data_IF_000697632372
#
_entry.id   IF_000697632372
#
_cell.length_a   1.000
_cell.length_b   1.000
_cell.length_c   1.000
_cell.angle_alpha   90.00
_cell.angle_beta   90.00
_cell.angle_gamma   90.00
#
_symmetry.space_group_name_H-M   'P 1'
#
loop_
_entity.id
_entity.type
_entity.pdbx_description
1 polymer ?
#
# COMPACT_ATOMS: atom_id res chain seq x y z
N UNK A 1 10.11 3.29 -9.17
CA UNK A 1 9.72 4.72 -8.33
C UNK A 1 10.51 4.49 -6.75
N UNK A 2 11.21 5.38 -6.70
CA UNK A 2 12.01 6.25 -5.38
C UNK A 2 11.07 6.56 -4.53
N UNK A 3 10.67 6.64 -3.06
CA UNK A 3 9.74 7.85 -2.60
C UNK A 3 10.70 7.89 -1.36
N UNK A 4 10.49 9.07 -1.00
CA UNK A 4 11.10 9.62 0.29
C UNK A 4 9.93 10.09 1.20
N UNK A 5 9.63 9.21 2.33
CA UNK A 5 8.72 9.62 3.72
C UNK A 5 9.15 10.59 4.52
N UNK A 6 8.65 11.37 4.31
CA UNK A 6 9.16 12.55 5.61
C UNK A 6 8.20 11.96 6.68
N UNK A 7 9.02 11.78 8.28
CA UNK A 7 8.31 11.46 9.40
C UNK A 7 7.97 12.83 10.14
N UNK A 8 6.66 12.92 11.15
CA UNK A 8 7.09 14.15 11.49
C UNK A 8 6.47 15.76 11.78
N UNK A 9 5.78 16.12 11.50
CA UNK A 9 4.75 17.33 12.56
C UNK A 9 3.55 18.12 11.95
N UNK A 10 3.46 18.82 12.84
CA UNK A 10 2.19 19.35 12.55
C UNK A 10 1.74 20.25 11.79
N UNK A 11 0.79 21.11 11.27
CA UNK A 11 -0.07 21.75 10.19
C UNK A 11 0.66 22.53 9.27
N UNK A 12 1.93 22.85 8.89
CA UNK A 12 2.62 23.38 7.63
C UNK A 12 4.28 23.03 7.25
N UNK A 13 3.85 21.69 7.15
CA UNK A 13 5.48 21.37 6.44
C UNK A 13 5.60 21.73 4.68
N UNK A 14 5.97 23.64 5.06
CA UNK A 14 6.88 23.67 3.67
C UNK A 14 7.89 22.89 3.03
N UNK A 15 7.23 21.87 1.92
CA UNK A 15 8.30 21.51 0.62
C UNK A 15 8.31 22.19 -0.53
N UNK A 16 9.65 22.70 -0.79
CA UNK A 16 10.48 23.68 -1.66
C UNK A 16 11.44 22.54 -2.25
N UNK A 17 11.56 23.10 -3.59
CA UNK A 17 12.79 22.80 -4.23
C UNK A 17 13.22 21.04 -4.85
N UNK A 18 12.23 20.30 -5.01
CA UNK A 18 12.61 19.49 -5.54
C UNK A 18 14.08 19.37 -6.49
N UNK A 19 15.06 18.90 -6.75
CA UNK A 19 16.01 18.82 -7.27
C UNK A 19 16.44 17.59 -7.88
N UNK A 20 15.92 17.02 -8.84
CA UNK A 20 16.94 15.84 -9.76
C UNK A 20 17.91 15.97 -9.97
N UNK A 21 19.08 15.55 -10.01
CA UNK A 21 20.43 15.74 -11.06
C UNK A 21 20.45 15.31 -12.41
N UNK A 22 21.11 15.58 -13.09
CA UNK A 22 20.83 14.86 -14.80
C UNK A 22 20.75 12.90 -14.68
N UNK A 23 19.79 12.79 -14.94
CA UNK A 23 19.65 11.46 -15.18
C UNK A 23 20.18 11.03 -16.34
N UNK A 24 22.01 10.63 -16.02
CA UNK A 24 22.86 10.09 -17.27
C UNK A 24 22.51 8.79 -17.84
N UNK A 25 22.08 8.33 -18.79
CA UNK A 25 21.81 7.38 -19.30
C UNK A 25 20.42 6.95 -19.47
N UNK A 26 19.72 7.60 -19.13
CA UNK A 26 18.01 7.53 -18.94
C UNK A 26 17.53 8.38 -19.49
N UNK A 27 16.51 8.48 -20.57
CA UNK A 27 15.98 9.42 -21.35
C UNK A 27 14.33 9.44 -20.17
N UNK A 28 13.79 10.64 -19.61
CA UNK A 28 12.22 11.25 -19.01
C UNK A 28 11.53 11.06 -19.66
N UNK A 29 10.75 10.04 -19.74
CA UNK A 29 9.57 10.19 -20.58
C UNK A 29 8.51 10.31 -20.07
N UNK A 30 8.11 10.64 -18.40
CA UNK A 30 7.08 11.10 -18.25
C UNK A 30 7.46 11.41 -16.65
N UNK A 31 6.97 12.94 -16.03
CA UNK A 31 7.54 13.21 -14.60
C UNK A 31 8.22 14.46 -14.58
N UNK A 32 8.11 15.35 -13.06
CA UNK A 32 7.32 14.70 -12.32
C UNK A 32 6.38 14.61 -12.18
N UNK A 33 5.23 13.83 -12.21
CA UNK A 33 4.01 13.73 -11.58
C UNK A 33 4.10 13.42 -9.87
N UNK A 34 3.36 14.54 -9.52
CA UNK A 34 3.46 14.83 -7.95
C UNK A 34 2.41 13.95 -7.10
N UNK A 35 1.77 13.63 -6.41
CA UNK A 35 0.95 13.03 -5.60
C UNK A 35 1.06 13.49 -4.15
N UNK A 36 0.05 13.88 -3.38
CA UNK A 36 -0.11 13.63 -2.19
C UNK A 36 -1.08 12.96 -1.29
N UNK A 37 -0.81 12.62 0.55
CA UNK A 37 -1.15 11.66 1.43
C UNK A 37 -1.32 12.59 2.42
N UNK A 38 -2.50 12.86 3.41
CA UNK A 38 -2.50 12.66 4.96
C UNK A 38 -2.91 12.08 5.56
N UNK A 39 -1.78 11.24 6.39
CA UNK A 39 -2.46 10.35 7.30
C UNK A 39 -2.52 11.05 8.66
N UNK A 40 -3.86 10.90 9.31
CA UNK A 40 -4.52 11.20 10.42
C UNK A 40 -4.64 10.03 11.51
N UNK A 41 -3.36 10.07 12.37
CA UNK A 41 -3.46 8.92 13.33
C UNK A 41 -3.86 9.62 15.53
N UNK A 42 -4.34 8.75 15.58
CA UNK A 42 -4.63 9.22 16.93
C UNK A 42 -3.68 8.45 17.71
N UNK A 43 -3.04 8.63 18.41
CA UNK A 43 -1.80 8.47 19.48
C UNK A 43 -2.40 9.01 20.89
N UNK A 44 -2.76 8.15 22.06
CA UNK A 44 -2.60 9.09 23.24
C UNK A 44 -3.41 9.84 23.74
N UNK A 45 -4.47 9.79 22.76
CA UNK A 45 -5.26 10.92 22.66
C UNK A 45 -4.77 12.77 22.24
N UNK A 46 -3.22 12.26 21.52
CA UNK A 46 -3.37 13.18 20.27
C UNK A 46 -3.46 13.11 18.78
N UNK A 47 -3.98 14.02 18.10
CA UNK A 47 -4.29 14.03 16.59
C UNK A 47 -2.86 14.06 16.26
N UNK A 48 -1.95 13.05 15.41
CA UNK A 48 -1.08 13.36 14.45
C UNK A 48 -1.26 12.94 13.44
N UNK A 49 -0.84 13.89 12.31
CA UNK A 49 -0.80 14.22 11.55
C UNK A 49 0.51 14.10 10.29
N UNK A 50 0.69 12.65 9.77
CA UNK A 50 1.51 12.61 8.61
C UNK A 50 1.30 12.98 7.25
N UNK A 51 1.90 14.39 6.52
CA UNK A 51 2.12 14.64 5.28
C UNK A 51 2.78 13.66 4.54
N UNK A 52 2.44 13.07 3.12
CA UNK A 52 3.59 12.35 2.72
C UNK A 52 3.14 12.83 1.33
N UNK A 53 4.64 12.95 0.18
CA UNK A 53 4.48 13.81 -1.00
C UNK A 53 5.50 12.62 -1.68
N UNK A 54 4.93 12.11 -2.80
CA UNK A 54 5.45 11.10 -4.11
C UNK A 54 5.43 12.31 -5.12
N UNK A 55 6.83 12.15 -5.49
CA UNK A 55 7.01 12.62 -6.94
C UNK A 55 7.48 11.30 -8.03
N UNK A 56 6.43 10.68 -9.00
CA UNK A 56 7.27 10.14 -9.67
C UNK A 56 7.20 10.19 -11.21
N UNK A 57 8.66 9.58 -11.47
CA UNK A 57 8.86 9.46 -12.66
C UNK A 57 9.29 8.35 -13.73
N UNK A 58 8.79 8.21 -14.93
CA UNK A 58 9.02 7.66 -16.03
C UNK A 58 10.46 7.57 -16.22
N UNK A 59 11.27 6.36 -16.37
CA UNK A 59 12.44 6.64 -17.08
C UNK A 59 12.75 5.64 -18.03
N UNK A 60 13.22 5.71 -19.35
CA UNK A 60 13.68 4.52 -20.22
C UNK A 60 15.21 4.66 -19.96
N UNK A 61 16.00 3.52 -20.16
CA UNK A 61 17.59 3.62 -20.22
C UNK A 61 17.80 3.66 -21.71
N UNK A 62 19.15 4.56 -21.67
CA UNK A 62 19.24 4.78 -22.75
C UNK A 62 20.70 3.51 -23.42
N UNK A 63 21.09 3.04 -22.44
CA UNK A 63 22.02 1.99 -22.69
C UNK A 63 22.09 0.76 -21.46
N UNK A 64 22.83 -0.36 -22.36
CA UNK A 64 22.60 -1.67 -21.35
C UNK A 64 24.16 -1.92 -20.61
N UNK A 65 24.00 -2.09 -19.17
CA UNK A 65 24.98 -1.85 -18.52
C UNK A 65 24.45 -1.37 -17.11
N UNK A 66 25.50 -1.12 -16.21
CA UNK A 66 25.50 -0.40 -14.84
C UNK A 66 24.83 1.11 -15.02
N UNK A 67 23.96 1.28 -14.93
CA UNK A 67 23.86 2.82 -14.28
C UNK A 67 23.04 3.28 -13.27
N UNK A 68 23.22 4.37 -13.34
CA UNK A 68 23.20 5.18 -11.65
C UNK A 68 21.75 6.06 -11.91
N UNK A 69 21.11 6.09 -10.98
CA UNK A 69 20.31 7.47 -10.60
C UNK A 69 21.09 8.25 -9.73
N UNK A 70 21.45 9.33 -9.75
CA UNK A 70 21.96 10.15 -8.61
C UNK A 70 21.11 10.23 -7.42
N UNK A 71 21.63 11.27 -6.48
CA UNK A 71 20.78 11.58 -5.23
C UNK A 71 19.85 12.49 -5.66
N UNK A 72 18.78 12.70 -5.59
CA UNK A 72 17.78 14.09 -5.48
C UNK A 72 17.89 14.84 -3.99
N UNK A 73 17.65 16.17 -4.28
CA UNK A 73 17.80 16.80 -2.64
C UNK A 73 15.95 17.43 -2.88
N UNK A 74 15.89 17.89 -1.80
CA UNK A 74 14.56 18.32 -1.48
C UNK A 74 14.75 19.74 -0.35
N UNK A 75 13.93 20.36 -0.15
CA UNK A 75 14.39 21.67 1.70
C UNK A 75 12.63 21.20 1.74
N UNK A 76 13.29 21.00 2.91
CA UNK A 76 11.86 20.86 3.98
C UNK A 76 12.10 21.50 5.01
N UNK A 77 10.95 22.72 5.36
CA UNK A 77 11.11 23.39 6.47
C UNK A 77 12.21 24.81 6.40
N UNK A 78 13.41 24.48 5.43
CA UNK A 78 14.60 25.11 5.07
C UNK A 78 15.41 24.48 5.47
N UNK A 79 15.37 23.09 5.79
CA UNK A 79 16.30 22.22 6.05
C UNK A 79 16.54 21.32 4.30
N UNK A 80 17.38 21.11 3.31
CA UNK A 80 17.87 20.18 2.39
C UNK A 80 18.08 18.52 3.50
N UNK A 81 17.02 18.03 2.17
CA UNK A 81 17.39 17.03 2.54
C UNK A 81 18.09 15.68 0.95
N UNK A 82 18.64 14.59 1.43
CA UNK A 82 19.06 13.80 -0.03
C UNK A 82 18.15 12.54 0.14
N UNK A 83 18.13 11.89 -1.43
CA UNK A 83 17.75 10.60 -1.24
C UNK A 83 19.02 9.73 -1.45
N UNK A 84 18.87 8.50 -1.82
CA UNK A 84 20.07 7.42 -1.56
C UNK A 84 20.53 7.45 -3.39
N UNK A 85 21.19 7.48 -3.45
CA UNK A 85 21.95 7.17 -4.92
C UNK A 85 21.53 5.22 -5.19
N UNK A 86 20.92 5.37 -6.24
CA UNK A 86 20.24 3.73 -6.71
C UNK A 86 21.36 3.58 -7.82
N UNK A 87 21.77 2.12 -8.07
CA UNK A 87 22.05 1.69 -9.32
C UNK A 87 21.45 0.56 -9.67
N UNK A 88 21.38 0.54 -11.18
CA UNK A 88 20.09 -0.27 -11.49
C UNK A 88 20.90 -0.87 -12.85
N UNK A 89 20.73 -2.00 -13.02
CA UNK A 89 21.75 -2.61 -14.08
C UNK A 89 20.48 -2.79 -15.23
N UNK A 90 20.67 -2.51 -16.48
CA UNK A 90 20.00 -2.64 -17.56
C UNK A 90 20.54 -3.35 -18.16
N UNK A 91 19.59 -4.46 -18.69
CA UNK A 91 20.20 -5.69 -19.83
C UNK A 91 19.67 -5.17 -21.30
N UNK A 92 20.11 -6.11 -22.03
CA UNK A 92 19.63 -6.07 -23.60
C UNK A 92 18.26 -6.29 -23.60
N UNK A 93 17.43 -5.69 -24.16
CA UNK A 93 16.08 -6.10 -25.11
C UNK A 93 16.36 -7.75 -25.25
N UNK A 94 15.22 -8.21 -24.78
CA UNK A 94 14.94 -10.19 -25.18
C UNK A 94 16.08 -10.86 -24.12
N UNK A 95 17.48 -10.27 -23.76
CA UNK A 95 18.25 -10.82 -22.52
C UNK A 95 17.69 -10.77 -21.27
N UNK A 96 16.76 -10.77 -20.97
CA UNK A 96 16.35 -10.85 -19.46
C UNK A 96 16.44 -12.32 -19.73
N UNK A 97 17.61 -12.85 -18.67
CA UNK A 97 17.70 -14.55 -18.12
C UNK A 97 16.60 -14.42 -18.38
N UNK A 98 16.05 -15.84 -19.18
CA UNK A 98 14.64 -16.39 -19.30
C UNK A 98 14.70 -16.97 -17.57
N UNK A 99 13.41 -15.92 -16.65
CA UNK A 99 12.91 -16.14 -15.71
C UNK A 99 12.76 -17.06 -15.17
N UNK A 100 13.93 -18.37 -15.07
CA UNK A 100 13.63 -19.71 -14.22
C UNK A 100 13.03 -19.73 -13.34
N UNK A 101 13.08 -18.51 -12.94
CA UNK A 101 11.81 -18.83 -12.02
C UNK A 101 10.62 -18.07 -12.55
N UNK A 102 9.11 -18.39 -12.35
CA UNK A 102 8.00 -18.19 -12.81
C UNK A 102 8.23 -17.18 -11.97
N UNK A 103 7.63 -16.02 -12.74
CA UNK A 103 7.03 -14.98 -11.97
C UNK A 103 6.61 -14.83 -10.68
N UNK A 104 7.23 -14.80 -9.37
CA UNK A 104 6.78 -15.08 -8.16
C UNK A 104 5.61 -14.45 -7.82
N UNK A 105 4.62 -15.57 -7.96
CA UNK A 105 3.48 -15.54 -6.75
C UNK A 105 2.74 -14.16 -6.40
N UNK A 106 2.39 -13.39 -7.09
CA UNK A 106 2.21 -12.09 -6.31
C UNK A 106 1.66 -11.81 -4.64
N UNK A 107 2.92 -11.72 -3.80
CA UNK A 107 2.14 -11.92 -2.36
C UNK A 107 1.20 -11.17 -1.64
N UNK A 108 0.25 -11.81 -1.66
CA UNK A 108 -1.33 -11.21 -1.13
C UNK A 108 -1.92 -11.90 0.09
N UNK A 109 -1.80 -10.84 0.97
CA UNK A 109 -2.15 -11.32 2.21
C UNK A 109 -3.28 -10.47 2.82
N UNK A 110 -3.71 -10.64 3.91
CA UNK A 110 -5.17 -9.95 4.49
C UNK A 110 -4.91 -9.69 6.03
N UNK A 111 -4.70 -9.04 6.87
CA UNK A 111 -4.69 -8.62 8.55
C UNK A 111 -5.90 -8.20 8.26
N UNK A 112 -6.72 -8.68 9.73
CA UNK A 112 -7.90 -7.90 10.62
C UNK A 112 -7.40 -7.73 11.81
N UNK A 113 -7.77 -6.52 12.57
CA UNK A 113 -7.40 -6.13 13.48
C UNK A 113 -8.71 -5.80 14.33
N UNK A 114 -8.44 -5.51 16.01
CA UNK A 114 -9.29 -5.02 16.60
C UNK A 114 -9.04 -4.20 17.38
N UNK A 115 -9.55 -2.99 17.59
CA UNK A 115 -8.85 -1.71 18.99
C UNK A 115 -9.00 -2.13 20.46
N UNK A 116 -10.09 -3.22 20.72
CA UNK A 116 -9.81 -3.60 22.12
C UNK A 116 -10.54 -5.65 21.58
N UNK A 117 -9.62 -6.08 22.75
CA UNK A 117 -10.28 -7.21 23.04
C UNK A 117 -10.97 -8.27 24.00
N UNK A 118 -10.83 -7.14 24.85
CA UNK A 118 -11.95 -7.32 26.16
C UNK A 118 -12.91 -5.97 26.21
N UNK A 119 -13.79 -5.85 25.57
CA UNK A 119 -14.58 -4.84 26.17
C UNK A 119 -16.19 -4.41 26.93
N UNK A 120 -16.59 -3.16 26.77
CA UNK A 120 -17.52 -4.20 27.66
C UNK A 120 -19.21 -3.93 26.79
N UNK A 121 -19.71 -4.41 27.16
CA UNK A 121 -21.12 -4.24 26.55
C UNK A 121 -21.47 -2.61 26.03
N UNK A 122 -21.87 -2.61 25.37
CA UNK A 122 -22.08 -1.42 24.35
C UNK A 122 -20.77 -0.57 23.91
N UNK A 123 -19.54 -0.89 24.45
CA UNK A 123 -18.13 -0.48 24.38
C UNK A 123 -18.10 -0.42 22.79
N UNK A 124 -17.68 0.56 21.86
CA UNK A 124 -17.40 0.47 20.48
C UNK A 124 -15.53 0.00 20.37
N UNK A 125 -16.31 -1.03 19.49
CA UNK A 125 -14.63 -1.89 18.61
C UNK A 125 -14.38 -1.35 17.48
N UNK A 126 -13.71 -0.92 17.33
CA UNK A 126 -12.71 -0.70 15.75
C UNK A 126 -12.02 -1.89 15.18
N UNK A 127 -13.04 -2.73 14.11
CA UNK A 127 -12.43 -3.49 13.44
C UNK A 127 -12.31 -3.13 12.11
N UNK A 128 -10.55 -3.32 11.83
CA UNK A 128 -10.05 -2.59 10.74
C UNK A 128 -8.94 -4.14 9.84
N UNK A 129 -9.52 -3.84 8.59
CA UNK A 129 -8.77 -5.14 7.74
C UNK A 129 -8.19 -4.20 6.66
N UNK A 130 -6.93 -4.93 5.97
CA UNK A 130 -6.05 -4.45 5.63
C UNK A 130 -5.51 -5.68 4.81
N UNK A 131 -5.39 -4.53 3.22
CA UNK A 131 -5.02 -5.90 2.25
C UNK A 131 -3.63 -5.75 1.97
N UNK A 132 -2.36 -6.83 1.78
CA UNK A 132 -1.24 -6.31 1.34
C UNK A 132 -0.88 -6.77 0.68
N UNK A 133 -0.12 -6.00 -0.56
CA UNK A 133 0.29 -7.05 -2.03
C UNK A 133 1.39 -5.97 -2.56
N UNK A 134 2.50 -7.55 -3.15
CA UNK A 134 2.75 -6.41 -3.47
C UNK A 134 3.48 -6.13 -5.16
N UNK A 135 1.56 -6.46 -5.69
CA UNK A 135 1.77 -6.43 -7.21
C UNK A 135 0.38 -5.37 -7.17
N UNK A 136 0.03 -4.53 -8.10
CA UNK A 136 -1.53 -3.67 -8.66
C UNK A 136 -2.24 -4.99 -7.87
N UNK A 137 -3.04 -4.59 -7.58
CA UNK A 137 -4.47 -4.81 -6.81
C UNK A 137 -5.39 -4.04 -7.82
N UNK A 138 -6.31 -4.36 -8.74
CA UNK A 138 -7.15 -3.76 -9.58
C UNK A 138 -8.73 -3.82 -9.05
N UNK A 139 -9.03 -4.95 -8.29
CA UNK A 139 -10.43 -5.08 -7.89
C UNK A 139 -10.21 -6.15 -6.75
N UNK A 140 -11.18 -5.86 -5.82
CA UNK A 140 -11.81 -6.95 -4.77
C UNK A 140 -13.08 -7.06 -5.11
N UNK A 141 -13.33 -8.69 -4.48
CA UNK A 141 -14.82 -9.43 -4.87
C UNK A 141 -14.77 -10.64 -3.89
N UNK A 142 -16.15 -10.91 -4.32
CA UNK A 142 -16.78 -11.89 -3.18
C UNK A 142 -15.97 -12.17 -1.88
N UNK A 143 -16.22 -11.16 -1.29
CA UNK A 143 -16.05 -10.82 0.24
C UNK A 143 -16.76 -11.82 1.04
N UNK A 144 -16.45 -12.32 1.98
CA UNK A 144 -17.20 -13.51 2.99
C UNK A 144 -17.01 -13.28 4.28
N UNK A 145 -17.68 -13.05 5.17
CA UNK A 145 -17.49 -12.74 6.73
C UNK A 145 -18.55 -13.12 7.48
N UNK A 146 -19.00 -13.60 8.52
CA UNK A 146 -19.86 -14.01 9.22
C UNK A 146 -19.44 -13.13 10.56
N UNK A 147 -20.30 -12.18 11.24
CA UNK A 147 -20.13 -11.26 12.38
C UNK A 147 -21.41 -11.41 12.59
N UNK A 148 -21.97 -12.22 13.68
CA UNK A 148 -23.52 -12.28 14.16
C UNK A 148 -24.26 -11.19 14.62
N UNK A 149 -25.52 -10.51 14.34
CA UNK A 149 -25.74 -9.56 14.78
C UNK A 149 -26.77 -9.65 16.01
N UNK A 150 -26.37 -11.00 16.73
CA UNK A 150 -26.89 -11.25 17.69
C UNK A 150 -25.79 -10.93 18.96
N UNK A 151 -24.82 -10.74 18.53
CA UNK A 151 -23.57 -10.63 19.22
C UNK A 151 -23.22 -9.33 19.25
N UNK A 152 -23.64 -8.64 18.02
CA UNK A 152 -22.91 -7.23 17.67
C UNK A 152 -23.88 -6.09 17.06
N UNK A 153 -23.92 -5.41 17.49
CA UNK A 153 -24.26 -4.00 16.30
C UNK A 153 -23.28 -3.64 16.04
N UNK A 154 -23.51 -3.23 14.28
CA UNK A 154 -22.56 -3.41 13.45
C UNK A 154 -22.66 -1.58 12.67
N UNK A 155 -21.44 -1.19 12.57
CA UNK A 155 -21.87 0.05 12.03
C UNK A 155 -20.28 0.88 11.00
N UNK A 156 -20.63 0.61 9.66
CA UNK A 156 -19.75 0.57 9.05
C UNK A 156 -18.98 1.94 8.97
N UNK A 157 -17.65 2.01 9.16
CA UNK A 157 -17.00 3.53 8.95
C UNK A 157 -16.55 3.81 7.50
N UNK A 158 -16.97 5.11 6.33
CA UNK A 158 -16.84 5.58 5.96
C UNK A 158 -14.90 5.49 5.14
N UNK A 159 -14.65 4.97 4.19
CA UNK A 159 -13.27 4.72 3.77
C UNK A 159 -13.15 5.51 2.53
N UNK A 160 -13.90 6.57 2.19
CA UNK A 160 -13.97 7.52 1.48
C UNK A 160 -12.52 8.38 1.43
N UNK A 161 -11.31 8.13 0.69
CA UNK A 161 -10.37 9.01 0.95
C UNK A 161 -9.19 8.12 1.27
N UNK A 162 -9.30 6.69 1.46
CA UNK A 162 -8.10 6.07 2.07
C UNK A 162 -7.39 5.59 0.53
N UNK A 163 -6.25 5.75 0.57
CA UNK A 163 -5.14 5.51 0.01
C UNK A 163 -4.39 4.33 0.26
N UNK A 164 -3.68 3.90 -1.07
CA UNK A 164 -3.04 3.09 -0.84
C UNK A 164 -1.77 3.79 -0.34
N UNK A 165 -0.76 3.01 0.85
CA UNK A 165 0.41 3.24 1.01
C UNK A 165 1.31 1.89 1.26
N UNK A 166 2.86 2.34 1.29
CA UNK A 166 3.97 1.30 1.18
C UNK A 166 4.42 0.91 2.75
N UNK A 167 4.15 -0.14 2.75
CA UNK A 167 4.81 -0.39 4.20
C UNK A 167 5.61 -1.70 3.86
N UNK A 168 6.90 -1.56 4.52
CA UNK A 168 7.94 -2.62 4.71
C UNK A 168 8.01 -3.45 5.44
N UNK A 169 7.58 -4.84 5.21
CA UNK A 169 7.18 -5.79 5.99
C UNK A 169 8.72 -6.92 5.80
N UNK A 170 8.86 -8.21 6.36
CA UNK A 170 9.82 -8.94 6.08
C UNK A 170 10.73 -8.73 5.00
N UNK A 171 11.22 -7.68 4.62
CA UNK A 171 12.78 -7.58 3.36
C UNK A 171 11.79 -7.16 2.51
N UNK A 172 10.19 -6.80 2.34
CA UNK A 172 9.64 -6.83 0.98
C UNK A 172 8.60 -5.17 1.11
N UNK A 173 8.70 -5.00 0.45
CA UNK A 173 7.57 -3.50 0.60
C UNK A 173 6.50 -4.16 -0.43
N UNK A 174 5.34 -3.70 0.24
CA UNK A 174 4.11 -3.83 0.03
C UNK A 174 2.73 -2.72 -0.49
N UNK A 175 2.53 -2.63 -1.04
CA UNK A 175 1.59 -1.83 -0.96
C UNK A 175 -0.01 -2.08 -0.38
N UNK A 176 -0.15 -1.30 0.61
CA UNK A 176 -1.09 -1.36 1.68
C UNK A 176 -2.57 -0.98 1.77
N UNK A 177 -3.60 -1.37 1.38
CA UNK A 177 -5.41 -0.61 1.78
C UNK A 177 -6.03 -0.95 2.68
N UNK A 178 -6.89 -0.02 3.92
CA UNK A 178 -7.75 -0.66 4.68
C UNK A 178 -8.86 -0.66 3.63
N UNK A 179 -9.50 -1.63 3.41
CA UNK A 179 -10.84 -1.87 2.49
C UNK A 179 -11.99 -2.63 3.10
N UNK A 180 -12.13 -2.61 4.50
CA UNK A 180 -13.27 -2.46 5.47
C UNK A 180 -12.33 -2.07 6.89
N UNK A 181 -13.65 -1.30 7.58
CA UNK A 181 -13.25 -0.42 8.74
C UNK A 181 -15.04 -0.26 9.23
N UNK A 182 -15.22 -0.98 10.74
CA UNK A 182 -16.25 -1.39 11.19
C UNK A 182 -15.96 -1.12 12.93
N UNK A 183 -17.59 -0.37 13.08
CA UNK A 183 -17.45 -0.25 14.31
C UNK A 183 -18.45 -1.36 15.15
N UNK A 184 -17.83 -2.38 16.25
CA UNK A 184 -18.80 -3.42 16.47
C UNK A 184 -19.14 -2.82 18.23
N UNK A 185 -20.51 -2.85 18.10
CA UNK A 185 -20.95 -2.79 19.67
C UNK A 185 -21.34 -3.86 20.21
N UNK A 186 -20.51 -4.84 21.66
CA UNK A 186 -20.82 -6.24 21.75
C UNK A 186 -22.59 -5.83 22.53
N UNK A 187 -23.62 -7.11 22.24
CA UNK A 187 -24.29 -7.17 22.92
C UNK A 187 -24.78 -7.43 23.92
N UNK A 188 -23.59 -8.55 24.11
CA UNK A 188 -23.89 -9.75 25.45
C UNK A 188 -22.35 -9.79 25.89
N UNK A 189 -22.03 -10.58 27.15
CA UNK A 189 -20.99 -10.28 27.69
C UNK A 189 -20.81 -12.25 27.50
N UNK A 190 -19.08 -12.47 27.27
CA UNK A 190 -18.25 -13.47 26.67
C UNK A 190 -17.42 -13.55 25.80
N UNK A 191 -18.00 -14.61 25.28
CA UNK A 191 -17.11 -14.64 24.17
C UNK A 191 -18.18 -14.84 22.85
N UNK A 192 -17.19 -13.65 22.06
CA UNK A 192 -18.17 -13.21 20.85
C UNK A 192 -16.90 -13.17 19.47
N UNK A 193 -17.68 -14.02 18.74
CA UNK A 193 -16.51 -14.00 17.35
C UNK A 193 -16.59 -13.30 16.03
N UNK A 194 -15.84 -12.95 16.04
CA UNK A 194 -15.39 -12.00 14.28
C UNK A 194 -15.34 -13.51 13.61
N UNK A 195 -16.10 -13.68 12.45
CA UNK A 195 -15.73 -14.99 11.60
C UNK A 195 -14.82 -14.66 10.71
N UNK A 196 -13.97 -15.88 9.95
CA UNK A 196 -12.69 -15.57 8.96
C UNK A 196 -13.83 -14.88 8.20
N UNK A 197 -12.65 -14.26 7.48
CA UNK A 197 -12.73 -13.13 6.22
C UNK A 197 -12.24 -14.12 4.59
N UNK A 198 -12.78 -14.23 4.36
CA UNK A 198 -12.51 -14.48 2.43
C UNK A 198 -12.57 -13.03 1.66
N UNK A 199 -11.96 -13.12 0.55
CA UNK A 199 -11.99 -12.28 -0.15
C UNK A 199 -11.31 -13.17 -1.21
N UNK A 200 -11.56 -12.59 -2.92
CA UNK A 200 -11.26 -13.13 -4.05
C UNK A 200 -9.96 -11.37 -4.59
N UNK A 201 -9.10 -11.22 -4.92
CA UNK A 201 -8.07 -9.74 -5.39
C UNK A 201 -7.91 -10.87 -6.82
N UNK A 202 -8.17 -9.47 -7.60
CA UNK A 202 -7.84 -9.61 -8.82
C UNK A 202 -6.65 -8.72 -9.35
N UNK A 203 -5.53 -8.94 -9.48
CA UNK A 203 -4.02 -8.57 -9.59
C UNK A 203 -3.44 -8.58 -10.89
N UNK A 204 -3.43 -7.12 -11.19
CA UNK A 204 -2.70 -7.02 -12.54
C UNK A 204 -1.02 -7.90 -12.84
N UNK A 205 -0.95 -8.35 -13.77
CA UNK A 205 0.32 -8.84 -13.96
C UNK A 205 0.33 -8.53 -15.42
N UNK A 206 1.57 -7.74 -15.38
CA UNK A 206 1.75 -7.13 -16.99
C UNK A 206 2.62 -8.09 -18.04
N UNK A 207 2.18 -8.67 -19.03
CA UNK A 207 3.06 -9.82 -19.71
C UNK A 207 4.72 -9.31 -20.11
N UNK A 208 5.64 -10.06 -20.24
CA UNK A 208 7.17 -9.58 -20.14
C UNK A 208 7.37 -9.62 -21.15
N UNK A 209 6.70 -10.31 -22.67
CA UNK A 209 6.90 -10.49 -23.72
C UNK A 209 6.79 -9.19 -24.61
N UNK A 210 6.07 -7.71 -23.80
CA UNK A 210 6.00 -6.70 -24.69
C UNK A 210 7.00 -5.30 -23.73
N UNK A 211 6.91 -4.74 -24.66
CA UNK A 211 7.66 -3.93 -24.20
C UNK A 211 7.03 -2.73 -23.40
N UNK A 212 7.45 -2.91 -21.94
CA UNK A 212 7.55 -2.51 -20.85
C UNK A 212 7.04 -1.26 -20.93
N UNK A 213 7.27 -0.02 -21.82
CA UNK A 213 6.50 1.09 -22.41
C UNK A 213 5.18 1.12 -22.77
N UNK A 214 4.95 0.36 -23.80
CA UNK A 214 3.76 -0.08 -24.20
C UNK A 214 3.31 -0.75 -23.10
N UNK A 215 3.31 -1.24 -22.52
CA UNK A 215 2.69 -2.31 -21.56
C UNK A 215 2.07 -1.37 -20.58
N UNK A 216 2.73 -0.18 -20.55
CA UNK A 216 2.95 0.73 -19.45
C UNK A 216 1.44 1.68 -20.43
N UNK A 217 1.42 2.39 -21.43
CA UNK A 217 0.59 3.14 -22.10
C UNK A 217 -0.87 2.59 -22.76
N UNK A 218 -0.28 1.20 -23.00
CA UNK A 218 -1.72 0.14 -23.75
C UNK A 218 -2.62 -0.38 -22.78
N UNK A 219 -3.43 0.12 -22.34
CA UNK A 219 -4.59 -0.70 -21.67
C UNK A 219 -4.71 -2.39 -21.94
N UNK A 220 -4.08 -2.72 -23.48
CA UNK A 220 -4.36 -3.75 -23.24
C UNK A 220 -4.19 -5.03 -23.13
N UNK A 221 -2.51 -5.16 -22.50
CA UNK A 221 -1.52 -5.81 -22.21
C UNK A 221 -0.97 -6.48 -21.06
N UNK A 222 -2.67 -6.43 -19.86
CA UNK A 222 -2.26 -6.78 -18.72
C UNK A 222 -3.15 -8.03 -18.66
N UNK A 223 -2.45 -9.31 -17.85
CA UNK A 223 -3.57 -10.34 -17.56
C UNK A 223 -4.37 -10.04 -15.85
N UNK A 224 -5.43 -10.28 -16.13
CA UNK A 224 -6.08 -10.34 -14.46
C UNK A 224 -5.53 -11.42 -13.64
N UNK A 225 -5.09 -11.98 -12.84
CA UNK A 225 -4.63 -12.95 -11.60
C UNK A 225 -5.51 -13.34 -11.07
N UNK A 226 -6.59 -13.88 -10.42
CA UNK A 226 -7.44 -13.84 -9.38
C UNK A 226 -6.64 -14.82 -8.36
N UNK A 227 -6.61 -14.37 -7.32
CA UNK A 227 -6.53 -15.43 -6.02
C UNK A 227 -7.07 -14.92 -4.52
N UNK A 228 -7.80 -16.14 -4.65
CA UNK A 228 -8.35 -15.79 -3.02
C UNK A 228 -7.44 -15.34 -1.87
N UNK A 229 -7.91 -15.26 -0.97
CA UNK A 229 -7.13 -14.56 0.31
C UNK A 229 -7.92 -15.03 1.47
N UNK A 230 -7.73 -15.29 2.58
CA UNK A 230 -8.10 -15.21 3.73
C UNK A 230 -7.26 -14.82 4.95
N UNK A 231 -8.56 -14.59 5.69
CA UNK A 231 -7.74 -13.77 7.47
C UNK A 231 -8.38 -14.63 8.36
N UNK A 232 -7.73 -15.03 9.28
CA UNK A 232 -8.50 -16.24 10.64
C UNK A 232 -9.49 -15.16 11.55
N UNK A 233 -10.47 -15.59 11.80
CA UNK A 233 -11.26 -14.38 12.69
C UNK A 233 -10.73 -14.30 14.05
N UNK A 234 -11.12 -13.14 14.96
CA UNK A 234 -11.13 -12.66 16.07
C UNK A 234 -11.92 -13.66 17.27
N UNK A 235 -11.70 -13.56 18.79
CA UNK A 235 -12.52 -13.84 19.31
C UNK A 235 -12.52 -12.79 20.39
N UNK A 236 -13.48 -11.97 20.70
CA UNK A 236 -13.58 -10.93 21.67
C UNK A 236 -13.80 -10.91 23.17
N UNK A 237 -13.72 -10.62 24.76
CA UNK A 237 -14.01 -11.50 25.66
C UNK A 237 -14.75 -10.18 25.92
N UNK A 238 -16.27 -9.76 25.79
CA UNK A 238 -17.08 -8.87 26.58
C UNK A 238 -17.05 -9.29 27.59
N UNK A 239 -17.37 -8.06 28.63
CA UNK A 239 -17.59 -8.18 30.09
C UNK A 239 -18.97 -6.83 29.95
N UNK A 240 -19.37 -7.29 31.55
CA UNK A 240 -20.17 -6.05 31.63
C UNK A 240 -19.68 -4.68 32.16
#
# INVERSE_FOLDING_TARGET
GSEMCIRDRPATVEIQNLAVPELKGFKVLLGPTKSSATNVEKVDGEINRKYQESYTYVLQALQVGRCSIPSASIVVNGHQLHSQQLAVNVVPDGKLPPSSDPQPKPDVFMTMNVSERSPRINEPVVLECKLYTTSLADSLANMEQLISSDDFKIEPIDLRGSAWQIEHRNGKNYQVAVFRKLLLYPLRAGELRIGDLYMDVYIRRYNLSSDPFEAFFEDGNHQFVKQRVNCQGITLHAHE
#
